data_IF_072936875108
#
_entry.id   IF_072936875108
#
_cell.length_a   1.000
_cell.length_b   1.000
_cell.length_c   1.000
_cell.angle_alpha   90.00
_cell.angle_beta   90.00
_cell.angle_gamma   90.00
#
_symmetry.space_group_name_H-M   'P 1'
#
loop_
_entity.id
_entity.type
_entity.pdbx_description
1 polymer ?
#
# COMPACT_ATOMS: atom_id res chain seq x y z
N UNK A 1 14.13 11.29 -11.28
CA UNK A 1 14.83 10.55 -12.68
C UNK A 1 13.90 9.01 -12.25
N UNK A 2 13.51 8.79 -13.47
CA UNK A 2 12.09 7.88 -13.23
C UNK A 2 13.44 6.11 -13.87
N UNK A 3 12.74 5.42 -12.74
CA UNK A 3 14.11 3.78 -12.35
C UNK A 3 13.12 2.91 -12.59
N UNK A 4 13.67 1.64 -12.73
CA UNK A 4 12.60 0.64 -13.47
C UNK A 4 13.87 -0.43 -12.55
N UNK A 5 13.29 -1.27 -11.67
CA UNK A 5 13.80 -2.52 -10.62
C UNK A 5 13.12 -3.24 -11.04
N UNK A 6 13.80 -4.68 -10.97
CA UNK A 6 13.42 -5.87 -11.17
C UNK A 6 13.04 -6.46 -10.36
N UNK A 7 11.67 -7.14 -9.92
CA UNK A 7 11.59 -7.58 -8.79
C UNK A 7 11.90 -8.99 -8.02
N UNK A 8 12.89 -10.15 -7.41
CA UNK A 8 12.75 -11.06 -7.34
C UNK A 8 11.15 -12.26 -7.35
N UNK A 9 10.47 -12.04 -6.96
CA UNK A 9 9.18 -12.42 -6.73
C UNK A 9 8.11 -12.14 -7.92
N UNK A 10 8.57 -11.70 -8.94
CA UNK A 10 8.50 -11.29 -10.06
C UNK A 10 7.71 -10.18 -10.47
N UNK A 11 7.70 -9.33 -11.81
CA UNK A 11 6.87 -7.86 -12.14
C UNK A 11 8.29 -7.06 -11.71
N UNK A 12 8.08 -5.80 -12.31
CA UNK A 12 8.86 -4.78 -12.33
C UNK A 12 8.38 -3.45 -11.42
N UNK A 13 9.05 -2.84 -10.97
CA UNK A 13 8.66 -1.71 -10.32
C UNK A 13 9.11 -0.70 -11.34
N UNK A 14 8.25 0.44 -11.86
CA UNK A 14 8.61 1.59 -12.46
C UNK A 14 8.47 2.62 -11.54
N UNK A 15 9.33 3.43 -11.03
CA UNK A 15 9.70 4.42 -10.14
C UNK A 15 9.57 5.51 -10.89
N UNK A 16 8.87 7.11 -10.49
CA UNK A 16 8.72 8.59 -11.03
C UNK A 16 8.53 9.07 -9.58
N UNK A 17 9.03 10.19 -9.83
CA UNK A 17 8.44 11.46 -8.82
C UNK A 17 6.85 11.27 -8.48
N UNK A 18 5.88 11.20 -9.36
CA UNK A 18 4.25 11.20 -9.74
C UNK A 18 3.71 9.98 -9.09
N UNK A 19 4.53 8.78 -8.89
CA UNK A 19 4.07 7.58 -8.90
C UNK A 19 4.77 6.17 -8.88
N UNK A 20 4.64 5.32 -8.41
CA UNK A 20 5.04 3.75 -8.22
C UNK A 20 4.35 3.51 -8.86
N UNK A 21 4.61 1.64 -9.62
CA UNK A 21 4.07 0.93 -10.78
C UNK A 21 4.81 -0.46 -10.11
N UNK A 22 3.94 -1.25 -9.38
CA UNK A 22 4.47 -2.82 -9.92
C UNK A 22 4.23 -3.25 -11.05
N UNK A 23 4.61 -3.69 -12.02
CA UNK A 23 4.23 -4.40 -13.39
C UNK A 23 4.28 -5.61 -13.48
N UNK A 24 3.25 -6.22 -14.26
CA UNK A 24 3.62 -7.51 -14.52
C UNK A 24 3.27 -7.96 -16.21
N UNK A 25 4.16 -9.13 -16.35
CA UNK A 25 3.56 -8.87 -17.74
C UNK A 25 2.65 -10.02 -17.69
N UNK A 26 2.17 -11.00 -16.90
CA UNK A 26 1.60 -12.20 -16.53
C UNK A 26 0.35 -11.32 -16.01
N UNK A 27 -1.18 -11.81 -16.06
CA UNK A 27 -1.81 -11.06 -15.03
C UNK A 27 -2.21 -11.84 -13.07
N UNK A 28 -2.24 -10.60 -12.79
CA UNK A 28 -1.80 -11.55 -11.26
C UNK A 28 -3.17 -11.13 -10.64
N UNK A 29 -3.14 -12.00 -9.22
CA UNK A 29 -4.57 -11.62 -8.59
C UNK A 29 -4.62 -11.21 -7.37
N UNK A 30 -5.12 -10.15 -7.53
CA UNK A 30 -4.90 -8.99 -6.40
C UNK A 30 -6.15 -8.87 -5.24
N UNK A 31 -5.79 -8.67 -3.91
CA UNK A 31 -6.69 -7.95 -2.83
C UNK A 31 -6.39 -6.28 -2.46
N UNK A 32 -6.90 -5.56 -2.85
CA UNK A 32 -6.51 -4.30 -2.42
C UNK A 32 -7.63 -3.55 -1.79
N UNK A 33 -7.20 -3.06 -0.43
CA UNK A 33 -7.85 -1.41 -0.15
C UNK A 33 -7.90 0.06 -1.11
N UNK A 34 -7.81 -0.09 -2.14
CA UNK A 34 -7.39 1.21 -3.11
C UNK A 34 -8.88 1.04 -3.44
N UNK A 35 -8.69 2.95 -4.07
CA UNK A 35 -10.61 3.27 -4.28
C UNK A 35 -10.57 3.14 -5.78
N UNK A 36 -9.57 2.82 -6.30
CA UNK A 36 -9.95 2.89 -8.20
C UNK A 36 -9.32 1.26 -8.02
N UNK A 37 -10.40 0.24 -8.39
CA UNK A 37 -10.15 -1.04 -8.82
C UNK A 37 -9.50 -2.06 -7.61
N UNK A 38 -9.50 -1.50 -6.50
CA UNK A 38 -9.73 -2.30 -5.05
C UNK A 38 -10.63 -3.67 -4.93
N UNK A 39 -10.48 -4.16 -3.71
CA UNK A 39 -11.01 -5.74 -3.99
C UNK A 39 -10.06 -6.78 -4.40
N UNK A 40 -11.28 -7.99 -4.46
CA UNK A 40 -10.41 -8.83 -5.58
C UNK A 40 -10.40 -8.02 -6.94
N UNK A 41 -9.42 -8.22 -7.72
CA UNK A 41 -9.40 -7.99 -8.84
C UNK A 41 -8.29 -9.10 -9.64
N UNK A 42 -8.38 -9.49 -11.01
CA UNK A 42 -7.33 -9.85 -12.03
C UNK A 42 -6.78 -7.95 -12.25
N UNK A 43 -5.29 -8.65 -12.50
CA UNK A 43 -4.24 -7.14 -12.43
C UNK A 43 -3.14 -7.51 -13.75
N UNK A 44 -2.56 -6.77 -13.79
CA UNK A 44 -1.49 -6.47 -14.48
C UNK A 44 -0.19 -5.06 -13.96
N UNK A 45 -1.28 -4.41 -13.53
CA UNK A 45 -1.02 -2.73 -12.36
C UNK A 45 -1.20 -2.79 -11.58
N UNK A 46 -0.02 -2.58 -10.67
CA UNK A 46 -0.62 -1.88 -9.10
C UNK A 46 0.18 -0.41 -9.01
N UNK A 47 -0.55 0.59 -8.80
CA UNK A 47 -0.16 1.94 -8.58
C UNK A 47 -0.03 2.71 -7.20
N UNK A 48 0.94 3.22 -7.28
CA UNK A 48 0.56 4.07 -5.97
C UNK A 48 0.58 5.89 -6.30
N UNK A 49 -0.03 5.84 -6.62
CA UNK A 49 -0.54 7.20 -7.17
C UNK A 49 -0.26 8.19 -5.91
N UNK A 50 1.16 9.87 -6.57
CA UNK A 50 1.37 10.67 -5.67
C UNK A 50 0.04 11.93 -6.04
N UNK A 51 -0.26 12.42 -4.77
CA UNK A 51 -1.49 13.35 -5.09
C UNK A 51 -0.41 14.86 -4.68
N UNK A 52 -0.48 15.84 -5.90
CA UNK A 52 0.90 16.69 -5.89
C UNK A 52 0.06 18.00 -5.13
N UNK A 53 -1.35 17.97 -5.20
CA UNK A 53 -2.08 19.20 -5.09
C UNK A 53 -3.16 18.43 -4.03
N UNK A 54 -3.26 19.40 -2.34
CA UNK A 54 -4.79 18.92 -1.63
C UNK A 54 -6.16 19.31 -1.95
N UNK A 55 -7.10 18.60 -2.39
CA UNK A 55 -8.53 19.04 -3.11
C UNK A 55 -9.39 18.94 -1.60
N UNK A 56 -10.08 20.07 -1.36
CA UNK A 56 -10.41 19.69 -0.40
C UNK A 56 -11.92 18.94 0.26
N UNK A 57 -12.19 18.79 -1.07
CA UNK A 57 -13.64 17.80 -1.97
C UNK A 57 -13.23 17.25 -2.77
N UNK A 58 -14.25 16.14 -3.32
CA UNK A 58 -14.33 14.99 -3.89
C UNK A 58 -14.64 15.71 -5.50
N UNK A 59 -15.57 16.63 -5.90
CA UNK A 59 -15.32 17.57 -6.82
C UNK A 59 -14.85 18.38 -7.64
N UNK A 60 -13.58 18.57 -6.73
CA UNK A 60 -12.41 19.16 -7.07
C UNK A 60 -10.89 18.51 -7.81
N UNK A 61 -11.44 17.16 -7.74
CA UNK A 61 -10.25 16.40 -8.29
C UNK A 61 -10.57 16.75 -10.04
N UNK A 62 -9.21 16.71 -10.74
CA UNK A 62 -9.29 16.16 -11.83
C UNK A 62 -10.30 15.02 -12.37
N UNK A 63 -11.13 15.13 -13.43
CA UNK A 63 -12.43 14.24 -13.54
C UNK A 63 -13.42 14.66 -12.44
N UNK A 64 -13.46 15.24 -11.67
CA UNK A 64 -14.87 15.66 -10.74
C UNK A 64 -15.14 14.30 -9.60
N UNK A 65 -13.91 12.97 -9.47
CA UNK A 65 -13.93 12.24 -8.39
C UNK A 65 -12.67 11.63 -8.24
N UNK A 66 -11.97 11.30 -6.74
CA UNK A 66 -11.58 10.40 -6.58
C UNK A 66 -10.72 9.45 -7.68
N UNK A 67 -11.94 8.22 -8.01
CA UNK A 67 -11.81 7.09 -8.96
C UNK A 67 -11.30 7.23 -10.28
N UNK A 68 -12.12 8.83 -11.15
CA UNK A 68 -11.73 9.17 -11.98
C UNK A 68 -10.11 9.73 -12.11
N UNK A 69 -10.07 10.62 -10.56
CA UNK A 69 -8.39 10.80 -11.37
C UNK A 69 -7.70 10.00 -11.59
N UNK A 70 -7.71 8.92 -10.37
CA UNK A 70 -6.78 7.46 -10.17
C UNK A 70 -6.53 7.01 -11.99
N UNK A 71 -7.81 7.04 -12.46
CA UNK A 71 -8.10 6.54 -13.97
C UNK A 71 -7.14 6.91 -14.97
N UNK A 72 -7.65 8.49 -14.66
CA UNK A 72 -6.94 9.64 -16.32
C UNK A 72 -5.51 9.49 -15.52
N UNK A 73 -4.98 9.55 -14.09
CA UNK A 73 -3.27 9.03 -13.84
C UNK A 73 -3.00 7.69 -14.04
N UNK A 74 -3.51 6.77 -14.23
CA UNK A 74 -3.34 5.38 -14.96
C UNK A 74 -3.18 5.41 -16.32
N UNK A 75 -4.03 5.97 -17.15
CA UNK A 75 -3.91 6.29 -18.63
C UNK A 75 -2.65 7.41 -18.79
N UNK A 76 -2.39 8.05 -18.35
CA UNK A 76 -1.04 9.27 -18.86
C UNK A 76 -0.10 8.79 -18.57
N UNK A 77 0.70 7.70 -17.33
CA UNK A 77 1.73 6.76 -17.34
C UNK A 77 1.51 5.80 -18.32
N UNK A 78 0.43 5.76 -18.78
CA UNK A 78 0.39 4.41 -20.35
C UNK A 78 0.37 3.57 -19.54
N UNK A 79 -0.34 3.11 -18.56
CA UNK A 79 -1.23 1.90 -18.32
C UNK A 79 -2.52 1.47 -18.65
N UNK A 80 -3.13 0.43 -18.64
CA UNK A 80 -4.61 0.29 -19.43
C UNK A 80 -5.62 -0.10 -17.56
N UNK A 81 -6.26 1.20 -17.23
CA UNK A 81 -6.82 1.02 -16.57
C UNK A 81 -8.01 -0.29 -16.28
N UNK A 82 -8.37 -0.81 -16.90
CA UNK A 82 -9.11 -1.92 -16.67
C UNK A 82 -8.53 -2.85 -16.08
N UNK A 83 -6.92 -2.96 -16.10
CA UNK A 83 -6.14 -3.91 -15.34
C UNK A 83 -5.45 -3.33 -14.51
N UNK A 84 -5.75 -2.84 -13.64
CA UNK A 84 -5.15 -2.07 -12.75
C UNK A 84 -6.03 -1.62 -11.52
N UNK A 85 -4.97 -1.79 -10.35
CA UNK A 85 -5.63 -0.85 -9.24
C UNK A 85 -4.65 -0.15 -8.34
N UNK A 86 -5.27 1.28 -7.76
CA UNK A 86 -4.85 2.03 -7.81
C UNK A 86 -5.19 3.07 -5.97
N UNK A 87 -3.93 2.57 -5.47
CA UNK A 87 -3.79 3.60 -3.82
C UNK A 87 -3.25 4.99 -4.61
N UNK A 88 -3.69 5.93 -3.05
CA UNK A 88 -3.35 7.58 -3.64
C UNK A 88 -2.36 7.72 -2.46
N UNK A 89 -2.15 8.70 -2.69
CA UNK A 89 -0.64 9.19 -1.26
C UNK A 89 -0.37 10.69 -1.65
N UNK A 90 0.15 11.39 -0.57
CA UNK A 90 0.81 12.44 -0.71
C UNK A 90 2.29 12.42 0.04
N UNK A 91 2.26 11.11 0.42
CA UNK A 91 4.17 10.76 0.68
C UNK A 91 4.92 11.43 -0.65
N UNK A 92 6.03 11.45 -0.29
CA UNK A 92 7.00 11.68 -1.42
C UNK A 92 7.92 10.31 -1.81
N UNK A 93 7.68 10.13 -3.52
CA UNK A 93 8.31 9.05 -3.94
C UNK A 93 9.65 8.61 -3.86
N UNK A 94 10.19 9.67 -3.46
CA UNK A 94 11.80 9.46 -3.09
C UNK A 94 12.21 8.48 -2.15
N UNK A 95 11.54 8.70 -0.57
CA UNK A 95 11.38 8.09 0.02
C UNK A 95 10.76 6.60 0.70
N UNK A 96 10.60 6.54 -1.11
CA UNK A 96 10.11 4.97 -0.64
C UNK A 96 10.81 3.74 -0.26
N UNK A 97 10.56 2.85 0.53
CA UNK A 97 11.53 1.57 0.81
C UNK A 97 10.85 0.45 -0.03
N UNK A 98 12.04 0.07 -0.56
CA UNK A 98 11.60 -1.46 -1.59
C UNK A 98 12.46 -2.44 -1.01
N UNK A 99 12.02 -3.39 -0.40
CA UNK A 99 12.53 -4.78 0.06
C UNK A 99 12.06 -6.10 -0.47
N UNK A 100 12.96 -6.92 -0.78
CA UNK A 100 12.66 -8.95 -0.87
C UNK A 100 12.89 -9.38 0.57
N UNK A 101 11.59 -10.13 1.06
CA UNK A 101 11.83 -11.28 1.90
C UNK A 101 12.09 -12.44 1.78
N UNK A 102 12.19 -13.65 1.65
CA UNK A 102 12.64 -14.74 1.30
C UNK A 102 12.54 -16.10 2.28
N UNK A 103 12.13 -17.38 2.13
CA UNK A 103 12.07 -18.09 2.66
C UNK A 103 11.97 -19.73 1.60
N UNK A 104 13.41 -20.21 1.87
CA UNK A 104 13.41 -20.86 0.26
C UNK A 104 13.15 -20.26 -0.85
N UNK A 105 12.43 -21.23 -1.49
CA UNK A 105 11.56 -21.10 -2.44
C UNK A 105 10.55 -19.83 -2.83
N UNK A 106 9.91 -19.47 -1.54
CA UNK A 106 9.10 -18.36 -1.17
C UNK A 106 9.77 -16.86 -1.25
N UNK A 107 9.00 -16.38 -2.36
CA UNK A 107 10.13 -14.80 -2.53
C UNK A 107 8.91 -13.60 -1.95
N UNK A 108 8.95 -12.47 -1.45
CA UNK A 108 7.75 -11.44 -1.59
C UNK A 108 8.79 -10.31 -1.49
N UNK A 109 8.37 -9.17 -2.46
CA UNK A 109 8.63 -8.00 -2.61
C UNK A 109 7.53 -6.97 -1.92
N UNK A 110 8.02 -6.13 -1.31
CA UNK A 110 7.31 -4.89 -0.51
C UNK A 110 7.71 -3.85 -0.87
N UNK A 111 6.74 -3.03 -1.19
CA UNK A 111 7.24 -1.55 -1.61
C UNK A 111 6.44 -0.93 -0.47
N UNK A 112 6.99 0.23 -0.48
CA UNK A 112 6.41 0.81 0.79
C UNK A 112 6.31 2.22 0.52
N UNK A 113 5.60 3.19 0.60
CA UNK A 113 5.56 5.16 1.08
C UNK A 113 4.57 5.13 2.47
N UNK A 114 5.07 6.32 2.86
CA UNK A 114 4.64 6.54 3.83
C UNK A 114 4.66 8.02 4.47
N UNK A 115 4.17 8.60 5.61
CA UNK A 115 3.98 10.17 5.87
C UNK A 115 3.12 10.13 7.05
N UNK A 116 4.00 9.92 8.33
CA UNK A 116 2.87 9.75 9.64
C UNK A 116 2.94 9.96 10.82
N UNK A 117 4.29 11.26 10.48
CA UNK A 117 4.51 11.87 11.79
C UNK A 117 3.15 13.28 12.41
N UNK A 118 2.75 13.71 10.93
CA UNK A 118 1.54 14.89 11.31
C UNK A 118 0.20 14.44 11.62
N UNK A 119 0.01 13.13 11.13
CA UNK A 119 -1.26 12.65 11.03
C UNK A 119 -1.73 11.25 11.63
N UNK A 120 -0.94 10.66 12.24
CA UNK A 120 -0.72 9.23 12.85
C UNK A 120 -1.67 9.46 13.91
N UNK A 121 -2.65 7.98 13.82
CA UNK A 121 -4.02 7.96 14.34
C UNK A 121 -4.63 6.46 15.14
N UNK A 122 -4.87 6.51 15.80
CA UNK A 122 -5.09 5.40 16.79
C UNK A 122 -6.34 4.97 16.47
N UNK A 123 -6.55 3.85 15.90
CA UNK A 123 -8.17 2.98 15.68
C UNK A 123 -8.76 2.92 17.16
N UNK A 124 -10.16 3.33 16.99
CA UNK A 124 -10.61 3.30 18.24
C UNK A 124 -10.77 4.82 19.02
N UNK A 125 -9.89 5.84 18.30
CA UNK A 125 -9.92 7.29 18.92
C UNK A 125 -11.07 7.83 18.89
N UNK A 126 -11.76 9.04 19.46
CA UNK A 126 -13.06 9.94 19.18
C UNK A 126 -12.99 10.32 17.25
N UNK A 127 -13.79 10.08 16.78
CA UNK A 127 -13.62 10.35 15.52
C UNK A 127 -13.27 12.06 15.03
N UNK A 128 -12.59 12.62 13.79
CA UNK A 128 -12.36 13.69 13.73
C UNK A 128 -13.63 14.63 12.84
N UNK A 129 -14.42 13.76 11.67
CA UNK A 129 -15.40 13.98 11.28
C UNK A 129 -16.35 13.15 10.62
N UNK A 130 -17.13 13.84 9.87
CA UNK A 130 -18.23 12.83 9.30
C UNK A 130 -18.07 12.75 7.84
N UNK A 131 -18.39 11.55 7.61
CA UNK A 131 -18.66 10.78 5.81
C UNK A 131 -19.24 11.53 4.94
N UNK A 132 -20.55 11.70 6.03
CA UNK A 132 -21.49 12.28 5.14
C UNK A 132 -21.21 14.22 4.45
N UNK A 133 -20.20 14.72 4.85
CA UNK A 133 -20.00 16.10 4.44
C UNK A 133 -19.34 16.01 3.70
N UNK A 134 -18.93 14.91 2.60
CA UNK A 134 -18.14 15.22 1.56
C UNK A 134 -16.85 16.10 1.06
N UNK A 135 -16.28 16.18 2.37
CA UNK A 135 -14.93 16.99 2.74
C UNK A 135 -13.42 16.43 2.86
N UNK A 136 -12.67 17.17 2.69
CA UNK A 136 -11.15 15.83 2.86
C UNK A 136 -10.68 16.73 3.75
N UNK A 137 -9.75 16.17 4.57
CA UNK A 137 -8.89 16.46 5.22
C UNK A 137 -7.56 16.53 5.34
N UNK A 138 -6.47 17.16 5.69
CA UNK A 138 -5.06 16.63 5.16
C UNK A 138 -4.67 15.32 5.73
N UNK A 139 -4.55 14.45 5.42
CA UNK A 139 -4.13 13.18 6.25
C UNK A 139 -2.77 12.90 5.72
N UNK A 140 -2.13 12.21 6.43
CA UNK A 140 -0.84 11.17 5.98
C UNK A 140 -1.23 9.87 5.50
N UNK A 141 -0.85 9.13 5.09
CA UNK A 141 -0.96 7.68 4.33
C UNK A 141 0.39 6.59 4.28
N UNK A 142 0.01 5.52 4.76
CA UNK A 142 1.55 4.59 4.86
C UNK A 142 0.58 3.29 3.83
N UNK A 143 0.65 3.07 2.69
CA UNK A 143 0.74 2.62 1.52
C UNK A 143 1.70 1.42 1.11
N UNK A 144 0.88 -0.27 1.23
CA UNK A 144 1.92 -0.95 0.97
C UNK A 144 1.85 -2.02 0.26
N UNK A 145 2.56 -2.29 -0.88
CA UNK A 145 2.73 -2.92 -2.06
C UNK A 145 3.58 -3.63 -1.29
N UNK A 146 2.25 -5.54 -1.67
CA UNK A 146 3.38 -6.64 -1.80
C UNK A 146 2.86 -7.43 -3.25
N UNK A 147 4.14 -7.95 -3.70
CA UNK A 147 4.08 -9.22 -4.64
C UNK A 147 4.58 -10.47 -3.89
N UNK A 148 3.60 -11.29 -4.38
CA UNK A 148 4.51 -12.81 -4.04
C UNK A 148 4.44 -13.61 -5.28
N UNK A 149 5.51 -14.62 -5.07
CA UNK A 149 5.26 -15.37 -6.38
C UNK A 149 4.54 -16.95 -6.24
N UNK A 150 3.93 -17.17 -5.27
CA UNK A 150 2.78 -17.81 -4.82
C UNK A 150 1.32 -17.87 -5.09
N UNK A 151 0.70 -18.18 -5.37
CA UNK A 151 -1.07 -18.32 -5.18
C UNK A 151 -1.68 -18.49 -3.59
N UNK A 152 -2.25 -17.20 -3.22
CA UNK A 152 -3.00 -17.49 -2.43
C UNK A 152 -5.07 -17.73 -3.02
N UNK A 153 -5.24 -18.90 -1.74
CA UNK A 153 -7.23 -18.37 -2.00
C UNK A 153 -7.75 -17.43 -1.39
N UNK A 154 -8.57 -16.67 -2.32
CA UNK A 154 -9.44 -15.24 -1.42
C UNK A 154 -9.39 -15.58 0.01
N UNK A 155 -10.06 -16.24 0.90
CA UNK A 155 -10.19 -16.56 2.21
C UNK A 155 -8.42 -16.13 2.49
N UNK A 156 -8.08 -16.58 2.49
CA UNK A 156 -5.98 -16.55 2.85
C UNK A 156 -5.42 -15.33 2.52
N UNK A 157 -6.01 -14.67 1.55
CA UNK A 157 -5.78 -12.97 0.99
C UNK A 157 -6.34 -12.26 1.71
N UNK A 158 -7.35 -12.54 2.20
CA UNK A 158 -8.20 -11.60 3.39
C UNK A 158 -7.34 -11.78 5.24
N UNK A 159 -7.28 -12.83 5.23
CA UNK A 159 -6.25 -13.05 6.22
C UNK A 159 -5.00 -12.31 6.55
N UNK A 160 -4.45 -12.85 5.06
CA UNK A 160 -3.32 -12.12 5.37
C UNK A 160 -3.48 -10.07 5.49
N UNK A 161 -4.22 -9.59 4.71
CA UNK A 161 -4.16 -8.46 5.45
C UNK A 161 -4.67 -7.94 6.88
N UNK A 162 -4.93 -8.75 7.73
CA UNK A 162 -5.11 -8.79 9.25
C UNK A 162 -3.19 -8.80 9.48
N UNK A 163 -2.78 -9.40 9.03
CA UNK A 163 -1.35 -9.87 9.51
C UNK A 163 -0.11 -8.69 9.07
N UNK A 164 -1.05 -8.37 7.59
CA UNK A 164 0.41 -6.98 7.39
C UNK A 164 -0.11 -5.60 8.08
N UNK A 165 -1.15 -5.98 8.65
CA UNK A 165 -1.71 -4.56 9.36
C UNK A 165 -1.08 -4.45 10.80
N UNK A 166 -1.01 -6.19 11.36
CA UNK A 166 -0.26 -5.69 12.47
C UNK A 166 0.74 -5.41 12.88
N UNK A 167 1.66 -5.96 10.95
CA UNK A 167 3.15 -6.00 11.38
C UNK A 167 3.14 -4.10 11.07
N UNK A 168 2.45 -3.35 10.36
CA UNK A 168 2.48 -1.90 10.26
C UNK A 168 2.62 -1.11 11.50
N UNK A 169 1.73 -1.97 12.33
CA UNK A 169 1.03 -1.55 13.96
C UNK A 169 2.37 -1.72 14.58
N UNK A 170 2.47 -2.69 14.73
CA UNK A 170 3.87 -3.21 15.66
C UNK A 170 4.97 -2.35 15.30
N UNK A 171 5.58 -2.04 14.17
CA UNK A 171 6.30 -1.23 13.36
C UNK A 171 6.17 0.60 13.83
N UNK A 172 4.76 1.20 14.14
CA UNK A 172 4.24 2.42 14.44
C UNK A 172 4.83 2.36 15.95
N UNK A 173 4.19 1.21 16.72
CA UNK A 173 4.48 1.25 18.05
C UNK A 173 5.96 1.29 18.68
N UNK A 174 6.93 0.47 17.89
CA UNK A 174 8.21 0.49 18.39
C UNK A 174 8.79 1.67 17.78
N UNK A 175 8.34 2.42 17.08
CA UNK A 175 9.22 3.51 16.55
C UNK A 175 8.64 5.06 17.33
N UNK A 176 7.56 4.82 18.65
CA UNK A 176 7.13 5.54 19.32
C UNK A 176 5.81 6.43 19.35
N UNK A 177 5.79 6.07 17.35
CA UNK A 177 4.85 7.44 16.97
C UNK A 177 3.35 7.09 17.44
N UNK A 178 3.25 8.79 18.27
CA UNK A 178 1.36 8.80 18.80
C UNK A 178 0.72 9.67 18.05
N UNK A 179 -0.52 9.04 18.05
CA UNK A 179 -1.96 9.05 17.71
C UNK A 179 -1.78 11.23 18.18
N UNK A 180 -1.59 12.42 17.04
CA UNK A 180 -1.60 13.30 17.26
C UNK A 180 -2.73 13.92 17.99
N UNK A 181 -4.00 13.08 18.70
CA UNK A 181 -4.86 14.33 19.20
C UNK A 181 -4.83 13.77 20.68
N UNK A 182 -4.73 12.42 20.74
CA UNK A 182 -4.38 11.98 22.21
C UNK A 182 -3.10 11.24 22.69
N UNK A 183 -2.13 11.88 21.92
CA UNK A 183 -0.81 10.87 22.48
C UNK A 183 -0.77 9.42 22.50
N UNK A 184 -1.87 8.51 22.42
CA UNK A 184 -1.46 7.06 22.82
C UNK A 184 -0.94 6.46 21.35
N UNK A 185 -0.13 5.33 21.61
CA UNK A 185 0.43 4.54 20.27
C UNK A 185 -0.71 4.61 18.99
N UNK A 186 0.31 5.24 17.94
CA UNK A 186 -0.77 5.05 16.66
C UNK A 186 -0.88 3.58 15.98
N UNK A 187 -2.04 3.19 15.33
CA UNK A 187 -1.93 1.84 14.75
C UNK A 187 -1.93 1.97 12.90
N UNK A 188 -2.10 3.22 12.78
CA UNK A 188 -1.84 4.03 11.27
C UNK A 188 -2.06 5.31 10.80
N UNK A 189 -2.59 5.92 10.15
CA UNK A 189 -2.69 7.46 9.47
C UNK A 189 -4.41 7.58 9.78
N UNK A 190 -5.10 6.64 9.39
CA UNK A 190 -6.47 6.52 8.90
C UNK A 190 -6.88 6.46 7.46
N UNK A 191 -6.02 6.35 6.39
CA UNK A 191 -6.11 6.13 4.79
C UNK A 191 -5.16 5.10 4.62
N UNK A 192 -4.41 4.90 5.53
CA UNK A 192 -3.70 3.82 4.75
C UNK A 192 -4.02 2.36 4.14
N UNK A 193 -3.30 2.67 3.22
CA UNK A 193 -3.76 1.26 1.78
C UNK A 193 -2.72 0.31 1.83
N UNK A 194 -3.70 -0.70 1.65
CA UNK A 194 -2.40 -2.07 1.08
C UNK A 194 -3.27 -2.89 -0.40
N UNK A 195 -2.22 -3.55 -0.50
CA UNK A 195 -2.37 -4.30 -2.27
C UNK A 195 -1.58 -5.72 -1.98
N UNK A 196 -2.30 -6.47 -2.01
CA UNK A 196 -1.37 -8.16 -2.18
C UNK A 196 -1.51 -8.35 -3.53
N UNK A 197 -0.69 -8.94 -3.96
CA UNK A 197 -0.80 -9.68 -5.04
C UNK A 197 -0.06 -11.37 -5.35
N UNK A 198 -0.66 -11.70 -5.80
CA UNK A 198 -0.10 -13.11 -6.33
C UNK A 198 0.06 -13.58 -7.27
N UNK A 199 0.27 -14.91 -7.60
CA UNK A 199 0.65 -15.43 -8.50
C UNK A 199 -0.16 -16.52 -9.20
N UNK A 200 -1.08 -16.63 -10.18
CA UNK A 200 -1.89 -17.71 -9.82
C UNK A 200 -1.46 -18.80 -10.18
N UNK A 201 -0.47 -18.54 -11.02
CA UNK A 201 -0.03 -20.23 -11.87
C UNK A 201 0.81 -20.71 -11.20
N UNK A 202 0.99 -20.27 -9.52
CA UNK A 202 2.42 -20.88 -8.98
C UNK A 202 1.97 -21.62 -7.84
N UNK A 203 2.83 -22.30 -6.95
CA UNK A 203 1.95 -22.71 -6.00
C UNK A 203 1.48 -22.36 -4.64
N UNK A 204 -0.19 -23.12 -4.56
CA UNK A 204 -0.43 -22.91 -3.88
C UNK A 204 -0.37 -22.53 -1.77
N UNK A 205 -0.32 -21.51 -1.31
CA UNK A 205 -0.31 -21.45 0.21
C UNK A 205 -1.77 -21.69 0.89
N UNK A 206 -1.83 -22.20 1.85
CA UNK A 206 -2.89 -22.78 3.06
C UNK A 206 -3.25 -21.58 4.10
N UNK A 207 -2.40 -20.79 4.29
CA UNK A 207 -2.00 -20.08 5.61
C UNK A 207 -1.27 -18.53 5.37
N UNK A 208 -1.51 -17.60 6.33
CA UNK A 208 -1.02 -16.09 6.24
C UNK A 208 -0.98 -15.94 7.58
N UNK A 209 -1.17 -16.28 8.81
CA UNK A 209 -1.64 -15.93 9.84
C UNK A 209 0.00 -16.30 10.27
N UNK A 210 0.40 -15.48 11.81
CA UNK A 210 1.29 -14.63 12.16
C UNK A 210 2.60 -15.43 12.44
N UNK A 211 1.66 -16.98 12.85
CA UNK A 211 2.48 -18.40 13.14
C UNK A 211 3.10 -19.05 11.71
N UNK A 212 2.71 -18.76 10.63
CA UNK A 212 2.84 -19.39 9.69
C UNK A 212 4.03 -19.02 8.77
N UNK A 213 4.90 -19.44 8.28
CA UNK A 213 6.06 -18.50 7.56
C UNK A 213 5.65 -17.67 6.64
N UNK A 214 4.51 -17.79 6.02
CA UNK A 214 4.45 -16.58 4.82
C UNK A 214 3.59 -15.42 5.90
N UNK A 215 3.27 -15.90 6.66
CA UNK A 215 2.66 -14.72 7.82
C UNK A 215 3.34 -14.55 8.53
N UNK A 216 4.63 -14.33 8.77
CA UNK A 216 6.11 -14.15 9.35
C UNK A 216 6.28 -12.71 8.35
N UNK A 217 6.82 -13.47 7.39
CA UNK A 217 7.31 -12.71 6.24
C UNK A 217 6.39 -11.37 5.86
N UNK A 218 4.94 -11.99 5.68
CA UNK A 218 4.11 -10.73 5.46
C UNK A 218 4.14 -9.72 6.47
N UNK A 219 4.39 -9.73 7.91
CA UNK A 219 4.54 -8.92 9.26
C UNK A 219 5.80 -8.23 9.24
N UNK A 220 7.04 -8.85 8.79
CA UNK A 220 8.36 -8.57 9.26
C UNK A 220 8.45 -7.20 7.81
N UNK A 221 7.75 -7.71 6.27
CA UNK A 221 7.53 -7.13 5.31
C UNK A 221 7.22 -5.47 5.68
N UNK A 222 5.78 -5.58 6.36
CA UNK A 222 5.00 -4.12 6.63
C UNK A 222 5.37 -3.36 7.78
N UNK A 223 6.19 -4.55 8.71
CA UNK A 223 7.24 -3.46 9.99
C UNK A 223 8.82 -3.86 9.32
N UNK A 224 9.61 -3.80 8.92
CA UNK A 224 11.10 -3.12 8.47
C UNK A 224 10.92 -2.25 7.26
N UNK A 225 10.00 -2.72 5.82
CA UNK A 225 9.70 -1.32 5.30
C UNK A 225 9.33 -0.08 5.98
N UNK A 226 8.60 -0.20 6.38
CA UNK A 226 8.18 1.31 7.57
C UNK A 226 9.01 2.06 8.42
N UNK A 227 9.81 0.80 9.03
CA UNK A 227 10.58 1.45 10.27
C UNK A 227 11.74 2.38 9.50
N UNK A 228 12.30 1.82 8.20
CA UNK A 228 13.29 2.47 7.23
C UNK A 228 12.45 3.83 6.85
N UNK A 229 11.34 3.79 6.26
CA UNK A 229 10.85 5.07 5.89
C UNK A 229 10.59 6.26 6.91
N UNK A 230 10.58 6.10 8.15
CA UNK A 230 10.62 6.68 9.13
C UNK A 230 11.95 7.26 9.51
N UNK A 231 13.15 6.70 9.51
CA UNK A 231 14.02 7.04 9.71
C UNK A 231 14.97 7.82 8.52
N UNK A 232 14.54 7.94 7.43
CA UNK A 232 14.87 8.74 6.15
C UNK A 232 14.39 10.13 6.47
N UNK A 233 13.04 10.28 6.92
CA UNK A 233 12.25 11.49 7.49
C UNK A 233 12.82 12.50 8.89
N UNK A 234 13.64 11.76 9.55
CA UNK A 234 14.74 12.22 10.36
C UNK A 234 16.14 12.72 10.37
N UNK A 235 16.31 12.28 9.10
CA UNK A 235 17.56 12.89 8.69
C UNK A 235 17.49 14.32 7.90
#
# INVERSE_FOLDING_TARGET
>A
MDTTIILPAGGKLHASRSHLCLAFEKTRFSLSTAIYGGGFKEINYAVNQKLETFYPSEDRFPGGSVPEFLRLSILENGYDPAKACALLTAAKMEWRSVKTFSHKELLLDAVTTGGAEKTAARAGSPPLYTEKDGHFFPVGTINIMISLNISLPSAIMTRAIITITEGKTAALQDLGIADVNNGLPATGTGTDGITLITNPDAPRYTDAGTFSVLGSLLASAAYETRSEEHTSELQ
#
